data_IF_223194525554
#
_entry.id   IF_223194525554
#
_cell.length_a   1.000
_cell.length_b   1.000
_cell.length_c   1.000
_cell.angle_alpha   90.00
_cell.angle_beta   90.00
_cell.angle_gamma   90.00
#
_symmetry.space_group_name_H-M   'P 1'
#
loop_
_entity.id
_entity.type
_entity.pdbx_description
1 polymer ?
#
# COMPACT_ATOMS: atom_id res chain seq x y z
N UNK A 1 5.71 -11.12 16.89
CA UNK A 1 4.14 -11.32 15.76
C UNK A 1 3.24 -10.96 16.30
N UNK A 2 2.59 -11.75 17.61
CA UNK A 2 1.37 -11.17 18.26
C UNK A 2 1.67 -9.86 19.59
N UNK A 3 2.94 -9.95 19.75
CA UNK A 3 2.68 -8.21 20.29
C UNK A 3 2.41 -7.21 19.66
N UNK A 4 3.12 -7.67 18.23
CA UNK A 4 2.55 -6.31 17.29
C UNK A 4 1.99 -6.28 16.96
N UNK A 5 0.53 -7.11 16.71
CA UNK A 5 -0.74 -7.10 16.63
C UNK A 5 -1.63 -6.36 17.91
N UNK A 6 -0.92 -7.12 19.14
CA UNK A 6 -1.97 -6.59 20.23
C UNK A 6 -1.50 -5.42 20.88
N UNK A 7 -0.46 -4.97 21.06
CA UNK A 7 0.25 -3.30 21.63
C UNK A 7 0.31 -2.15 20.59
N UNK A 8 -0.53 -1.20 21.11
CA UNK A 8 -1.13 -0.15 20.48
C UNK A 8 -0.65 0.94 20.72
N UNK A 9 1.24 0.72 21.28
CA UNK A 9 1.85 1.49 21.73
C UNK A 9 2.53 2.69 20.17
N UNK A 10 2.78 4.21 20.54
CA UNK A 10 3.18 4.63 19.41
C UNK A 10 4.55 4.25 18.48
N UNK A 11 5.24 3.67 18.83
CA UNK A 11 6.29 2.81 18.73
C UNK A 11 5.84 1.78 17.38
N UNK A 12 5.16 1.06 17.45
CA UNK A 12 4.30 -0.12 17.10
C UNK A 12 3.24 0.68 15.96
N UNK A 13 2.98 1.61 15.85
CA UNK A 13 2.14 2.21 15.30
C UNK A 13 3.05 2.91 13.88
N UNK A 14 4.34 3.77 14.40
CA UNK A 14 5.05 3.91 13.42
C UNK A 14 5.35 2.79 12.68
N UNK A 15 5.79 1.82 13.40
CA UNK A 15 6.26 0.84 12.35
C UNK A 15 5.18 0.41 11.41
N UNK A 16 3.94 0.29 11.85
CA UNK A 16 2.58 -0.47 10.82
C UNK A 16 2.95 0.97 9.84
N UNK A 17 2.83 2.68 10.23
CA UNK A 17 2.71 3.09 8.80
C UNK A 17 3.74 3.17 7.76
N UNK A 18 5.33 2.77 8.50
CA UNK A 18 6.22 3.14 7.44
C UNK A 18 5.71 1.30 6.67
N UNK A 19 5.20 0.25 7.13
CA UNK A 19 5.03 -1.11 6.15
C UNK A 19 3.71 -0.40 5.44
N UNK A 20 2.48 0.12 5.64
CA UNK A 20 1.61 0.20 5.07
C UNK A 20 2.09 1.24 3.63
N UNK A 21 3.45 2.13 4.30
CA UNK A 21 3.65 2.95 2.75
C UNK A 21 4.69 2.40 2.11
N UNK A 22 5.56 1.60 2.43
CA UNK A 22 6.38 1.10 1.70
C UNK A 22 5.14 -0.19 0.67
N UNK A 23 4.04 -1.12 1.60
CA UNK A 23 3.09 -1.65 0.99
C UNK A 23 2.60 -0.96 -0.46
N UNK A 24 2.25 0.36 -0.38
CA UNK A 24 1.85 1.44 -1.14
C UNK A 24 2.73 1.79 -1.93
N UNK A 25 4.00 1.33 -1.53
CA UNK A 25 4.78 1.85 -3.41
C UNK A 25 5.31 0.73 -3.83
N UNK A 26 5.05 -0.41 -2.97
CA UNK A 26 5.38 -1.43 -3.85
C UNK A 26 4.66 -2.12 -4.94
N UNK A 27 2.74 -1.49 -4.52
CA UNK A 27 1.60 -1.85 -5.65
C UNK A 27 1.48 -0.62 -6.39
N UNK A 28 2.51 0.41 -6.48
CA UNK A 28 2.96 1.34 -7.71
C UNK A 28 3.76 1.02 -8.52
N UNK A 29 4.83 0.13 -8.17
CA UNK A 29 6.37 -0.72 -8.50
C UNK A 29 5.51 -1.43 -9.70
N UNK A 30 4.48 -2.68 -8.89
CA UNK A 30 4.11 -3.26 -9.74
C UNK A 30 3.36 -3.64 -10.52
N UNK A 31 2.34 -2.80 -10.37
CA UNK A 31 1.01 -1.76 -11.52
C UNK A 31 2.11 -1.13 -12.21
N UNK A 32 3.02 -0.51 -12.45
CA UNK A 32 3.94 0.41 -13.16
C UNK A 32 4.51 -0.96 -14.32
N UNK A 33 5.07 -2.16 -13.46
CA UNK A 33 5.96 -2.80 -14.26
C UNK A 33 4.71 -3.86 -15.45
N UNK A 34 3.33 -4.25 -14.45
CA UNK A 34 2.74 -4.96 -15.00
C UNK A 34 2.15 -4.42 -16.61
N UNK A 35 1.72 -3.41 -16.40
CA UNK A 35 0.91 -2.49 -17.41
C UNK A 35 1.93 -2.63 -18.65
N UNK A 36 3.35 -2.64 -17.98
CA UNK A 36 4.32 -2.25 -19.10
C UNK A 36 4.26 -3.53 -20.24
N UNK A 37 3.63 -4.71 -19.51
CA UNK A 37 3.63 -6.09 -20.46
C UNK A 37 2.75 -6.19 -21.17
N UNK A 38 1.29 -5.52 -21.00
CA UNK A 38 0.29 -5.51 -22.12
C UNK A 38 -0.60 -6.60 -21.48
N UNK A 39 0.04 -7.20 -20.70
CA UNK A 39 -1.38 -8.32 -20.24
C UNK A 39 -2.14 -8.34 -19.23
N UNK A 40 -1.57 -6.91 -18.31
CA UNK A 40 -2.14 -6.50 -17.14
C UNK A 40 -2.99 -5.09 -17.41
N UNK A 41 -4.22 -5.12 -16.85
CA UNK A 41 -4.89 -3.95 -17.03
C UNK A 41 -5.32 -3.36 -15.16
N UNK A 42 -5.45 -2.18 -15.70
CA UNK A 42 -5.70 -1.47 -14.13
C UNK A 42 -7.17 -1.46 -14.04
N UNK A 43 -7.50 -2.07 -12.97
CA UNK A 43 -8.83 -2.08 -12.63
C UNK A 43 -9.81 -0.89 -11.80
N UNK A 44 -8.72 0.10 -10.91
CA UNK A 44 -9.33 0.96 -10.07
C UNK A 44 -9.57 2.28 -10.89
N UNK A 45 -10.99 2.48 -11.38
CA UNK A 45 -11.53 3.86 -12.23
C UNK A 45 -10.82 4.98 -11.77
N UNK A 46 -10.29 5.30 -10.50
CA UNK A 46 -9.60 6.60 -10.05
C UNK A 46 -8.10 6.65 -10.86
N UNK A 47 -8.00 5.45 -10.71
CA UNK A 47 -5.74 5.22 -10.96
C UNK A 47 -5.86 4.82 -12.52
N UNK A 48 -7.22 4.87 -13.57
CA UNK A 48 -6.91 4.55 -15.03
C UNK A 48 -6.08 5.33 -15.81
N UNK A 49 -6.59 6.41 -14.90
CA UNK A 49 -6.22 7.82 -15.76
C UNK A 49 -4.56 8.31 -15.41
N UNK A 50 -4.49 8.07 -13.79
CA UNK A 50 -3.40 8.33 -12.97
C UNK A 50 -2.21 7.72 -13.55
N UNK A 51 -1.97 6.39 -14.00
CA UNK A 51 -1.26 5.39 -14.60
C UNK A 51 -0.91 5.64 -15.84
N UNK A 52 -1.30 6.76 -16.27
CA UNK A 52 -0.79 7.24 -17.89
C UNK A 52 0.29 7.86 -18.08
N UNK A 53 0.21 8.41 -16.84
CA UNK A 53 1.52 9.70 -16.64
C UNK A 53 1.73 9.23 -15.28
N UNK A 54 3.38 8.80 -15.23
CA UNK A 54 4.12 8.65 -14.29
C UNK A 54 4.66 9.65 -13.33
N UNK A 55 4.57 10.63 -13.76
CA UNK A 55 4.80 11.77 -12.57
C UNK A 55 2.86 12.05 -11.69
N UNK A 56 2.00 11.44 -12.19
CA UNK A 56 0.83 12.23 -11.77
C UNK A 56 0.39 10.68 -10.87
N UNK A 57 0.65 9.79 -11.11
CA UNK A 57 1.14 8.33 -10.44
C UNK A 57 2.11 8.31 -9.16
N UNK A 58 3.38 8.61 -9.43
CA UNK A 58 3.87 9.12 -8.15
C UNK A 58 3.83 10.61 -7.25
N UNK A 59 3.37 11.62 -7.75
CA UNK A 59 2.57 12.51 -6.58
C UNK A 59 1.40 11.97 -6.25
N UNK A 60 0.44 11.14 -6.76
CA UNK A 60 -1.02 10.57 -6.26
C UNK A 60 -0.76 9.04 -5.18
N UNK A 61 0.29 8.55 -5.60
CA UNK A 61 0.57 7.30 -4.41
C UNK A 61 1.80 7.22 -3.26
N UNK A 62 2.76 8.03 -4.56
CA UNK A 62 4.07 8.38 -3.45
C UNK A 62 3.95 9.52 -2.57
N UNK A 63 3.89 10.26 -2.72
CA UNK A 63 4.11 12.50 -2.21
C UNK A 63 2.64 12.65 -1.43
N UNK A 64 1.34 11.88 -1.80
CA UNK A 64 0.59 12.10 -1.24
C UNK A 64 0.16 11.68 0.13
N UNK A 65 0.06 9.42 0.12
CA UNK A 65 0.10 8.99 0.76
C UNK A 65 1.18 9.39 2.43
N UNK A 66 2.78 9.77 1.52
CA UNK A 66 3.25 10.09 2.42
C UNK A 66 3.47 11.57 3.61
N UNK A 67 2.56 12.25 2.97
CA UNK A 67 2.08 13.33 3.74
C UNK A 67 1.27 12.99 4.45
N UNK A 68 0.15 12.43 4.05
CA UNK A 68 -0.94 11.99 4.55
C UNK A 68 -0.66 11.09 5.52
N UNK A 69 0.28 10.37 5.68
CA UNK A 69 0.66 9.64 6.47
C UNK A 69 1.79 10.27 8.00
N UNK A 70 2.42 11.40 7.34
CA UNK A 70 3.07 12.13 8.45
C UNK A 70 1.87 12.55 9.09
N UNK A 71 1.10 13.44 8.55
CA UNK A 71 0.54 13.95 9.19
C UNK A 71 -0.99 13.60 9.98
N UNK A 72 -1.29 12.47 9.46
CA UNK A 72 -1.74 11.34 10.76
C UNK A 72 -1.27 10.47 11.88
N UNK A 73 0.09 10.67 12.04
CA UNK A 73 1.04 10.32 12.87
C UNK A 73 1.83 11.09 13.45
N UNK A 74 1.90 12.91 13.44
CA UNK A 74 1.57 14.02 14.40
C UNK A 74 0.37 13.90 15.50
N UNK A 75 -0.48 13.61 14.34
CA UNK A 75 -2.08 13.47 15.24
C UNK A 75 -2.07 12.75 16.82
N UNK A 76 -2.01 11.48 16.19
CA UNK A 76 -1.75 10.43 16.48
C UNK A 76 -0.87 10.44 17.98
N UNK A 77 0.21 11.22 18.18
CA UNK A 77 1.00 11.41 18.71
C UNK A 77 0.96 11.77 20.36
N UNK A 78 -0.72 12.92 19.92
CA UNK A 78 -0.83 13.31 20.78
C UNK A 78 -2.31 12.85 21.26
N UNK A 79 -2.73 11.78 21.00
CA UNK A 79 -3.64 10.74 21.16
C UNK A 79 -3.52 9.94 22.34
N UNK A 80 -4.70 9.93 23.00
CA UNK A 80 -5.00 9.23 24.25
C UNK A 80 -5.42 7.41 23.93
N UNK A 81 -5.21 6.86 25.16
CA UNK A 81 -4.90 5.29 24.59
C UNK A 81 -6.09 4.38 23.91
N UNK A 82 -7.14 5.48 24.66
CA UNK A 82 -8.36 4.18 23.08
C UNK A 82 -8.40 4.91 21.95
N UNK A 83 -7.91 5.80 21.55
CA UNK A 83 -7.70 6.62 20.24
C UNK A 83 -6.44 6.02 19.00
N UNK A 84 -5.24 4.96 20.17
CA UNK A 84 -4.25 4.43 19.60
C UNK A 84 -4.80 3.23 19.93
N UNK A 85 -5.54 2.69 20.09
CA UNK A 85 -6.50 1.47 19.77
C UNK A 85 -6.90 1.04 18.67
N UNK A 86 -8.11 2.22 18.18
CA UNK A 86 -9.01 2.25 17.84
C UNK A 86 -7.63 2.46 16.30
N UNK A 87 -6.91 3.74 16.40
CA UNK A 87 -5.74 3.65 15.40
C UNK A 87 -5.14 1.89 15.05
N UNK A 88 -4.93 1.23 15.89
CA UNK A 88 -4.13 -0.04 15.85
C UNK A 88 -4.79 -1.15 14.93
N UNK A 89 -6.12 -0.68 15.39
CA UNK A 89 -7.48 -1.43 14.36
C UNK A 89 -7.37 -1.66 13.29
N UNK A 90 -7.40 -0.05 12.90
CA UNK A 90 -7.37 0.38 11.55
C UNK A 90 -6.14 0.32 10.62
N UNK A 91 -5.02 0.62 11.48
CA UNK A 91 -3.65 -0.08 10.71
C UNK A 91 -3.87 -1.52 10.51
N UNK A 92 -4.52 -2.45 11.23
CA UNK A 92 -4.25 -3.50 10.79
C UNK A 92 -5.11 -3.81 9.94
N UNK A 93 -6.11 -3.37 9.62
CA UNK A 93 -7.56 -3.51 8.49
C UNK A 93 -6.45 -3.39 7.32
N UNK A 94 -6.11 -2.54 6.81
CA UNK A 94 -5.28 -1.76 5.90
C UNK A 94 -3.89 -2.42 5.96
N UNK A 95 -3.20 -2.60 6.43
CA UNK A 95 -1.96 -3.47 6.79
C UNK A 95 -2.62 -5.10 5.49
N UNK A 96 -3.79 -5.47 6.28
CA UNK A 96 -4.10 -6.70 5.25
C UNK A 96 -4.39 -6.39 4.44
N UNK A 97 -5.35 -5.79 3.64
CA UNK A 97 -5.76 -5.08 2.31
C UNK A 97 -4.90 -4.78 1.63
N UNK A 98 -3.76 -3.95 2.24
CA UNK A 98 -2.38 -3.66 0.82
C UNK A 98 -1.75 -5.05 0.60
N UNK A 99 -1.70 -5.97 1.69
CA UNK A 99 -1.03 -7.11 1.71
C UNK A 99 -1.68 -7.95 0.61
N UNK A 100 -2.90 -7.88 0.56
CA UNK A 100 -3.78 -8.46 -0.25
C UNK A 100 -3.75 -8.43 -2.17
N UNK A 101 -3.87 -7.01 -1.99
CA UNK A 101 -3.60 -6.40 -3.26
C UNK A 101 -1.77 -6.62 -3.93
N UNK A 102 -0.62 -6.49 -2.66
CA UNK A 102 0.35 -6.89 -3.07
C UNK A 102 0.75 -8.75 -3.77
N UNK A 103 -0.22 -9.04 -2.88
CA UNK A 103 -0.52 -10.72 -3.36
C UNK A 103 -0.81 -11.09 -4.25
N UNK A 104 -1.83 -10.21 -4.90
CA UNK A 104 -2.24 -10.29 -6.54
C UNK A 104 -1.41 -10.35 -7.48
N UNK A 105 -0.48 -8.81 -7.02
CA UNK A 105 0.24 -8.84 -8.06
C UNK A 105 1.54 -9.31 -8.37
N UNK A 106 1.88 -10.64 -7.69
CA UNK A 106 2.96 -11.44 -7.27
C UNK A 106 2.56 -12.54 -7.78
N UNK A 107 1.03 -12.62 -7.82
CA UNK A 107 0.81 -13.79 -8.63
C UNK A 107 0.25 -13.80 -9.96
N UNK A 108 0.60 -12.54 -10.25
CA UNK A 108 0.37 -11.86 -12.41
C UNK A 108 2.12 -12.47 -12.10
N UNK A 109 2.57 -11.89 -11.34
CA UNK A 109 4.09 -11.08 -12.14
C UNK A 109 4.06 -13.39 -12.51
N UNK A 110 4.12 -13.77 -11.22
CA UNK A 110 4.70 -15.55 -11.50
C UNK A 110 3.81 -15.75 -12.52
N UNK A 111 2.51 -15.20 -13.01
CA UNK A 111 2.66 -16.02 -14.62
C UNK A 111 2.68 -15.63 -16.01
N UNK A 112 3.31 -14.38 -15.64
CA UNK A 112 3.90 -13.96 -16.96
C UNK A 112 4.59 -14.77 -17.74
N UNK A 113 5.67 -15.34 -17.39
CA UNK A 113 6.00 -16.58 -18.02
C UNK A 113 5.30 -17.37 -19.18
N UNK A 114 4.22 -18.08 -18.85
CA UNK A 114 3.02 -18.62 -18.99
C UNK A 114 2.22 -17.80 -20.57
N UNK A 115 2.21 -16.52 -20.21
CA UNK A 115 1.54 -15.71 -21.32
C UNK A 115 2.51 -15.41 -22.39
N UNK A 116 3.83 -15.41 -22.13
CA UNK A 116 4.72 -15.16 -22.91
C UNK A 116 5.09 -16.70 -23.94
N UNK A 117 4.94 -17.40 -23.25
CA UNK A 117 5.68 -18.87 -23.92
C UNK A 117 4.19 -19.23 -25.24
N UNK A 118 2.80 -18.53 -25.28
CA UNK A 118 2.06 -18.50 -25.99
C UNK A 118 1.99 -17.53 -27.31
N UNK A 119 2.75 -16.36 -27.14
CA UNK A 119 3.07 -15.74 -28.20
C UNK A 119 3.95 -16.15 -29.13
#
# INVERSE_FOLDING_TARGET
>A
MIAFIKTHNLINIRKKFIILYLLNVSDLIFTLALLQTGFFREMNIFMVNAVQSPLVSVLLKIIFPAGLLYYLYKKISLSNSDQLRAVNIGLLISLTLYSLVNLTHLVWVALLPVFYQRL
#
